data_IF_983493482142
#
_entry.id   IF_983493482142
#
_cell.length_a   1.000
_cell.length_b   1.000
_cell.length_c   1.000
_cell.angle_alpha   90.00
_cell.angle_beta   90.00
_cell.angle_gamma   90.00
#
_symmetry.space_group_name_H-M   'P 1'
#
loop_
_entity.id
_entity.type
_entity.pdbx_description
1 polymer ?
#
# COMPACT_ATOMS: atom_id res chain seq x y z
N UNK A 1 15.35 -20.69 -10.98
CA UNK A 1 15.30 -20.08 -10.91
C UNK A 1 15.04 -18.70 -9.96
N UNK A 2 15.30 -18.43 -9.97
CA UNK A 2 15.00 -18.24 -9.16
C UNK A 2 14.60 -16.67 -9.08
N UNK A 3 14.27 -16.43 -8.45
CA UNK A 3 14.14 -14.98 -8.29
C UNK A 3 13.98 -14.13 -8.34
N UNK A 4 14.17 -13.51 -8.69
CA UNK A 4 14.67 -12.07 -8.17
C UNK A 4 13.52 -11.42 -7.65
N UNK A 5 12.86 -11.46 -7.32
CA UNK A 5 11.98 -10.75 -6.45
C UNK A 5 12.46 -10.43 -5.56
N UNK A 6 12.03 -9.44 -4.93
CA UNK A 6 12.19 -8.92 -4.19
C UNK A 6 13.29 -7.55 -3.79
N UNK A 7 14.22 -7.77 -5.28
CA UNK A 7 15.50 -6.52 -5.34
C UNK A 7 14.40 -5.21 -4.61
N UNK A 8 13.26 -4.59 -4.91
CA UNK A 8 13.19 -3.72 -4.76
C UNK A 8 12.10 -3.64 -3.11
N UNK A 9 11.57 -5.00 -2.99
CA UNK A 9 11.41 -4.70 -1.40
C UNK A 9 9.71 -5.23 -2.17
N UNK A 10 8.81 -5.69 -1.24
CA UNK A 10 7.58 -5.60 -1.86
C UNK A 10 6.59 -5.27 -0.67
N UNK A 11 5.41 -4.81 -0.83
CA UNK A 11 4.67 -4.71 0.12
C UNK A 11 3.03 -4.68 -0.09
N UNK A 12 2.60 -4.89 1.05
CA UNK A 12 1.38 -5.75 1.08
C UNK A 12 0.55 -4.59 1.58
N UNK A 13 -0.29 -4.40 1.11
CA UNK A 13 -1.64 -3.35 1.90
C UNK A 13 -2.91 -4.16 2.03
N UNK A 14 -3.44 -4.10 3.27
CA UNK A 14 -4.88 -5.02 3.33
C UNK A 14 -5.75 -3.78 4.04
N UNK A 15 -7.01 -3.45 3.37
CA UNK A 15 -7.91 -2.44 3.83
C UNK A 15 -9.15 -3.54 4.06
N UNK A 16 -9.14 -3.42 5.59
CA UNK A 16 -10.47 -3.82 6.19
C UNK A 16 -11.82 -3.24 5.45
N UNK A 17 -12.92 -3.71 6.30
CA UNK A 17 -14.46 -3.80 5.70
C UNK A 17 -14.61 -2.35 5.89
N UNK A 18 -14.00 -1.30 6.83
CA UNK A 18 -14.28 0.10 7.09
C UNK A 18 -13.49 0.53 6.11
N UNK A 19 -12.38 0.38 5.23
CA UNK A 19 -11.78 1.05 3.79
C UNK A 19 -10.59 1.22 4.99
N UNK A 20 -10.27 0.76 6.27
CA UNK A 20 -8.70 1.34 6.75
C UNK A 20 -7.51 0.34 6.64
N UNK A 21 -6.91 1.20 6.21
CA UNK A 21 -5.57 0.71 5.40
C UNK A 21 -4.46 -0.06 6.77
N UNK A 22 -4.14 -1.14 6.18
CA UNK A 22 -2.84 -1.91 7.17
C UNK A 22 -1.84 -1.97 6.08
N UNK A 23 -0.21 -1.16 6.42
CA UNK A 23 0.57 -1.84 5.57
C UNK A 23 1.21 -2.41 6.03
N UNK A 24 2.02 -3.76 5.33
CA UNK A 24 3.53 -4.63 5.59
C UNK A 24 4.47 -4.45 4.62
N UNK A 25 5.30 -3.95 4.86
CA UNK A 25 6.70 -4.73 4.13
C UNK A 25 7.67 -4.76 4.23
N UNK A 26 8.22 -5.65 3.25
CA UNK A 26 9.25 -6.88 3.36
C UNK A 26 10.14 -6.32 2.90
N UNK A 27 11.69 -6.49 3.11
CA UNK A 27 12.97 -6.25 1.79
C UNK A 27 13.15 -4.69 1.67
N UNK A 28 12.45 -4.18 2.46
CA UNK A 28 12.92 -2.64 1.98
C UNK A 28 13.46 -2.34 3.19
N UNK A 29 14.30 -1.34 2.75
CA UNK A 29 16.35 -0.89 3.25
C UNK A 29 15.82 0.55 4.51
N UNK A 30 14.57 0.28 5.31
CA UNK A 30 13.99 1.08 6.29
C UNK A 30 14.54 0.59 7.00
N UNK A 31 15.08 -0.29 7.73
CA UNK A 31 15.40 -0.57 9.62
C UNK A 31 14.49 0.78 10.46
N UNK A 32 15.18 1.89 10.86
CA UNK A 32 14.62 2.10 12.02
C UNK A 32 13.66 2.86 11.52
N UNK A 33 13.37 3.40 10.19
CA UNK A 33 12.51 4.54 10.19
C UNK A 33 11.05 3.65 9.84
N UNK A 34 10.91 2.06 9.83
CA UNK A 34 9.96 1.65 9.18
C UNK A 34 8.53 1.76 9.87
N UNK A 35 8.66 1.66 11.17
CA UNK A 35 7.16 1.94 12.08
C UNK A 35 6.60 3.65 11.26
N UNK A 36 7.96 4.62 11.46
CA UNK A 36 7.44 6.29 10.58
C UNK A 36 6.65 5.97 9.08
N UNK A 37 7.47 5.09 8.15
CA UNK A 37 7.16 4.73 6.60
C UNK A 37 5.63 4.23 7.00
N UNK A 38 5.53 3.30 7.77
CA UNK A 38 4.19 2.84 7.70
C UNK A 38 3.21 3.32 8.12
N UNK A 39 3.55 4.76 8.99
CA UNK A 39 1.92 5.48 9.54
C UNK A 39 1.73 6.25 8.80
N UNK A 40 2.77 7.00 7.67
CA UNK A 40 2.57 7.90 7.03
C UNK A 40 1.81 7.09 5.72
N UNK A 41 2.18 5.94 5.03
CA UNK A 41 1.98 5.22 3.98
C UNK A 41 0.33 4.82 4.57
N UNK A 42 -0.02 4.90 5.31
CA UNK A 42 -1.41 4.32 5.91
C UNK A 42 -2.21 6.06 5.56
N UNK A 43 -1.53 6.69 6.29
CA UNK A 43 -2.01 7.92 6.41
C UNK A 43 -2.32 8.16 4.71
N UNK A 44 -1.44 8.03 4.03
CA UNK A 44 -1.52 8.88 2.40
C UNK A 44 -2.58 7.54 1.97
N UNK A 45 -2.57 6.40 1.98
CA UNK A 45 -3.67 5.59 1.63
C UNK A 45 -5.29 6.06 1.87
N UNK A 46 -4.97 6.50 3.26
CA UNK A 46 -6.46 7.19 3.80
C UNK A 46 -6.87 8.19 2.89
N UNK A 47 -6.09 9.25 2.54
CA UNK A 47 -6.30 10.27 1.69
C UNK A 47 -6.58 9.86 0.50
N UNK A 48 -5.77 9.14 0.09
CA UNK A 48 -6.59 8.72 -1.91
C UNK A 48 -7.73 8.23 -1.52
N UNK A 49 -7.91 7.57 -0.59
CA UNK A 49 -9.35 6.91 -0.31
C UNK A 49 -10.40 7.78 -0.59
N UNK A 50 -10.29 8.80 0.47
CA UNK A 50 -11.29 9.91 0.45
C UNK A 50 -11.07 10.71 -0.60
N UNK A 51 -10.24 10.62 -1.77
CA UNK A 51 -10.58 11.53 -2.43
C UNK A 51 -11.53 11.11 -3.94
N UNK A 52 -11.67 9.40 -3.57
CA UNK A 52 -12.66 9.13 -4.59
C UNK A 52 -14.08 9.56 -4.21
N UNK A 53 -15.36 9.66 -4.99
CA UNK A 53 -16.51 10.33 -4.72
C UNK A 53 -17.24 9.44 -5.73
N UNK A 54 -18.52 9.15 -5.59
CA UNK A 54 -19.65 8.44 -6.05
C UNK A 54 -19.44 7.10 -6.35
N UNK A 55 -19.39 6.57 -7.73
CA UNK A 55 -19.04 5.51 -8.02
C UNK A 55 -17.30 4.97 -7.86
N UNK A 56 -16.53 6.13 -8.17
CA UNK A 56 -15.37 4.88 -7.86
C UNK A 56 -14.62 5.06 -6.17
N UNK A 57 -16.07 5.55 -5.48
CA UNK A 57 -15.68 5.13 -3.63
C UNK A 57 -16.62 3.81 -3.91
N UNK A 58 -17.62 3.48 -4.96
CA UNK A 58 -17.85 1.99 -4.41
C UNK A 58 -17.52 0.77 -5.89
N UNK A 59 -16.38 1.70 -6.03
CA UNK A 59 -15.87 0.49 -7.05
C UNK A 59 -14.63 -0.52 -6.56
N UNK A 60 -14.55 -1.35 -6.42
CA UNK A 60 -13.44 -2.29 -5.79
C UNK A 60 -11.76 -2.01 -6.11
N UNK A 61 -12.40 -2.25 -7.52
CA UNK A 61 -10.98 -1.97 -8.57
C UNK A 61 -10.13 -0.50 -8.34
N UNK A 62 -11.22 0.90 -8.24
CA UNK A 62 -10.81 1.85 -7.69
C UNK A 62 -10.29 2.11 -6.95
N UNK A 63 -10.37 1.42 -5.41
CA UNK A 63 -10.52 1.47 -4.08
C UNK A 63 -9.07 1.08 -3.82
N UNK A 64 -8.59 -0.57 -5.06
CA UNK A 64 -7.33 -1.04 -4.52
C UNK A 64 -6.48 -0.16 -5.33
N UNK A 65 -6.80 0.23 -6.33
CA UNK A 65 -5.65 1.01 -7.55
C UNK A 65 -5.75 2.46 -6.62
N UNK A 66 -6.27 2.86 -6.09
CA UNK A 66 -6.18 3.97 -5.30
C UNK A 66 -4.56 3.91 -3.79
N UNK A 67 -5.29 2.67 -3.46
CA UNK A 67 -4.55 2.11 -1.88
C UNK A 67 -3.32 1.92 -2.46
N UNK A 68 -2.85 0.85 -3.80
CA UNK A 68 -2.20 0.88 -4.43
C UNK A 68 -0.53 1.76 -4.65
N UNK A 69 -1.59 2.58 -4.92
CA UNK A 69 -0.47 3.98 -6.04
C UNK A 69 -0.07 4.60 -4.95
N UNK A 70 -1.20 4.60 -3.82
CA UNK A 70 -0.23 5.48 -2.31
C UNK A 70 1.05 4.43 -1.73
N UNK A 71 0.67 3.54 -1.54
CA UNK A 71 1.51 2.89 -0.58
C UNK A 71 2.48 3.06 -1.78
N UNK A 72 2.64 3.02 -2.58
CA UNK A 72 3.67 2.92 -3.68
C UNK A 72 4.72 4.07 -3.48
N UNK A 73 4.10 5.00 -4.16
CA UNK A 73 5.03 6.39 -3.38
C UNK A 73 5.20 6.87 -2.54
N UNK A 74 4.45 5.93 -1.39
CA UNK A 74 5.14 6.40 -0.03
C UNK A 74 6.19 5.34 -0.26
N UNK A 75 6.45 4.60 -0.51
CA UNK A 75 7.86 3.70 -0.03
C UNK A 75 8.72 4.09 -0.99
N UNK A 76 8.72 4.84 -2.18
CA UNK A 76 9.52 5.40 -3.24
C UNK A 76 10.04 6.46 -2.43
N UNK A 77 9.46 7.24 -1.58
CA UNK A 77 9.60 8.40 -0.72
C UNK A 77 10.81 8.07 0.20
N UNK A 78 10.32 7.04 0.51
CA UNK A 78 10.73 6.80 1.98
C UNK A 78 12.47 5.74 1.52
N UNK A 79 12.25 5.36 0.84
CA UNK A 79 13.60 3.99 0.42
C UNK A 79 14.31 4.60 -1.08
N UNK A 80 13.32 5.25 -1.74
CA UNK A 80 14.05 5.32 -3.56
C UNK A 80 13.75 3.86 -4.07
N UNK A 81 13.24 2.77 -3.57
CA UNK A 81 12.78 2.04 -4.31
C UNK A 81 11.06 1.89 -5.03
N UNK A 82 11.29 0.93 -5.99
CA UNK A 82 9.40 0.50 -5.95
C UNK A 82 9.01 -0.83 -6.01
N UNK A 83 9.12 -1.10 -4.78
CA UNK A 83 8.41 -2.38 -4.35
C UNK A 83 7.56 -2.92 -5.05
N UNK A 84 6.89 -3.90 -5.61
CA UNK A 84 5.73 -4.66 -5.77
C UNK A 84 4.74 -4.52 -4.71
N UNK A 85 3.63 -3.92 -5.37
CA UNK A 85 2.43 -4.00 -3.77
C UNK A 85 1.28 -4.44 -4.61
N UNK A 86 1.08 -5.35 -3.67
CA UNK A 86 -0.15 -5.80 -3.16
C UNK A 86 -1.57 -5.40 -2.58
N UNK A 87 -2.23 -5.05 -2.79
CA UNK A 87 -3.95 -5.18 -2.24
C UNK A 87 -4.81 -6.23 -1.82
N UNK A 88 -5.09 -6.13 -0.57
CA UNK A 88 -5.76 -7.35 -0.55
C UNK A 88 -6.83 -6.38 0.61
N UNK A 89 -8.72 -7.16 -0.22
CA UNK A 89 -9.52 -6.67 1.03
C UNK A 89 -9.91 -8.07 1.39
N UNK A 90 -9.80 -7.22 3.07
CA UNK A 90 -9.87 -7.81 4.41
C UNK A 90 -11.58 -8.45 3.79
N UNK A 91 -11.78 -9.72 4.53
CA UNK A 91 -13.33 -9.92 4.11
C UNK A 91 -14.00 -10.33 3.03
N UNK A 92 -13.33 -10.23 2.11
CA UNK A 92 -13.51 -11.41 1.33
C UNK A 92 -13.12 -12.54 0.72
N UNK A 93 -14.14 -13.01 0.22
CA UNK A 93 -13.82 -14.78 0.47
C UNK A 93 -13.21 -15.36 -0.91
#
# INVERSE_FOLDING_TARGET
MRRRLARDGILVVVLDQAGNPQVHGYGLPLDEDYDAFVAEAEADIGKALGRLKGAQARDREAVMEAARLAARRAAQRWSGKKPQTKVIMAGEA
#
